data_IF_390198688946
#
_entry.id   IF_390198688946
#
_cell.length_a   1.000
_cell.length_b   1.000
_cell.length_c   1.000
_cell.angle_alpha   90.00
_cell.angle_beta   90.00
_cell.angle_gamma   90.00
#
_symmetry.space_group_name_H-M   'P 1'
#
loop_
_entity.id
_entity.type
_entity.pdbx_description
1 polymer ?
#
# COMPACT_ATOMS: atom_id res chain seq x y z
N UNK A 1 19.09 -2.41 -9.52
CA UNK A 1 18.28 -3.04 -8.35
C UNK A 1 18.09 -1.76 -7.35
N UNK A 2 19.20 -0.96 -7.20
CA UNK A 2 19.17 0.38 -6.41
C UNK A 2 18.20 1.77 -7.17
N UNK A 3 17.84 1.60 -8.15
CA UNK A 3 17.03 2.42 -9.03
C UNK A 3 15.95 2.03 -8.71
N UNK A 4 15.32 0.24 -8.77
CA UNK A 4 14.30 0.22 -8.74
C UNK A 4 13.71 -0.29 -7.17
N UNK A 5 14.25 -0.18 -6.20
CA UNK A 5 14.57 0.11 -4.63
C UNK A 5 14.10 1.82 -3.98
N UNK A 6 15.16 2.50 -5.09
CA UNK A 6 14.37 3.76 -5.03
C UNK A 6 12.69 3.90 -5.59
N UNK A 7 12.38 3.26 -6.88
CA UNK A 7 10.71 3.63 -7.37
C UNK A 7 10.56 2.96 -5.98
N UNK A 8 10.60 1.89 -5.50
CA UNK A 8 9.59 1.43 -4.31
C UNK A 8 9.27 2.18 -3.04
N UNK A 9 10.75 2.51 -2.44
CA UNK A 9 10.39 3.55 -1.54
C UNK A 9 9.65 5.07 -1.80
N UNK A 10 9.45 5.19 -3.13
CA UNK A 10 8.81 6.98 -3.80
C UNK A 10 7.69 6.33 -3.70
N UNK A 11 6.74 5.18 -3.92
CA UNK A 11 5.96 4.10 -3.94
C UNK A 11 4.92 4.41 -2.78
N UNK A 12 5.74 3.52 -1.59
CA UNK A 12 5.63 3.62 -0.64
C UNK A 12 5.21 4.81 0.45
N UNK A 13 5.75 5.84 0.04
CA UNK A 13 5.76 7.18 0.98
C UNK A 13 4.87 7.99 -0.02
N UNK A 14 4.91 8.05 -1.28
CA UNK A 14 3.20 7.86 -1.78
C UNK A 14 1.78 7.62 -1.12
N UNK A 15 1.97 6.50 -1.34
CA UNK A 15 0.99 5.41 -0.89
C UNK A 15 0.55 6.34 0.75
N UNK A 16 1.35 5.92 1.41
CA UNK A 16 1.40 6.77 2.84
C UNK A 16 0.89 8.11 3.00
N UNK A 17 1.56 9.30 1.86
CA UNK A 17 0.79 10.54 2.29
C UNK A 17 -0.38 10.58 1.87
N UNK A 18 -0.85 9.66 0.56
CA UNK A 18 -2.77 9.88 0.51
C UNK A 18 -3.04 9.64 1.86
N UNK A 19 -2.97 8.05 2.30
CA UNK A 19 -3.37 7.53 3.24
C UNK A 19 -3.41 8.61 4.49
N UNK A 20 -2.80 9.67 4.79
CA UNK A 20 -2.94 10.87 5.47
C UNK A 20 -3.43 11.71 4.90
N UNK A 21 -3.44 11.89 3.79
CA UNK A 21 -4.99 13.28 3.22
C UNK A 21 -6.03 12.53 3.03
N UNK A 22 -6.12 11.20 3.35
CA UNK A 22 -7.36 10.53 3.55
C UNK A 22 -8.28 10.92 5.04
N UNK A 23 -7.31 10.64 5.93
CA UNK A 23 -7.50 11.16 7.06
C UNK A 23 -7.97 12.59 7.42
N UNK A 24 -7.10 13.45 6.84
CA UNK A 24 -7.54 14.42 6.85
C UNK A 24 -8.60 15.51 5.95
N UNK A 25 -9.13 15.00 4.91
CA UNK A 25 -10.33 14.33 4.58
C UNK A 25 -11.56 14.15 5.23
N UNK A 26 -10.94 12.94 6.15
CA UNK A 26 -12.53 12.70 7.07
C UNK A 26 -12.29 14.10 7.94
N UNK A 27 -11.47 14.09 8.62
CA UNK A 27 -12.11 15.66 9.07
C UNK A 27 -12.22 16.83 8.91
N UNK A 28 -11.88 17.15 7.64
CA UNK A 28 -12.46 18.05 6.95
C UNK A 28 -14.15 17.94 6.94
N UNK A 29 -14.58 16.64 6.07
CA UNK A 29 -15.86 16.27 5.90
C UNK A 29 -16.79 16.33 7.53
N UNK A 30 -16.43 16.44 8.28
CA UNK A 30 -16.62 16.38 10.29
C UNK A 30 -16.82 17.52 10.30
N UNK A 31 -16.00 18.37 10.09
CA UNK A 31 -16.04 19.76 10.32
C UNK A 31 -17.21 20.67 9.20
N UNK A 32 -16.95 20.04 8.15
CA UNK A 32 -18.31 20.02 6.87
C UNK A 32 -19.78 20.10 7.57
N UNK A 33 -19.80 18.98 7.96
CA UNK A 33 -21.27 18.38 8.62
C UNK A 33 -21.25 18.84 10.32
N UNK A 34 -20.69 19.34 10.65
CA UNK A 34 -21.25 19.74 12.14
C UNK A 34 -21.49 21.16 12.32
N UNK A 35 -21.40 22.50 11.07
CA UNK A 35 -21.88 23.80 10.68
C UNK A 35 -22.61 23.86 9.55
N UNK A 36 -23.78 24.79 9.37
CA UNK A 36 -24.88 24.85 8.71
C UNK A 36 -24.48 25.28 7.24
N UNK A 37 -23.53 26.41 7.74
CA UNK A 37 -22.58 26.92 6.75
C UNK A 37 -20.86 26.88 7.10
N UNK A 38 -20.74 26.37 6.94
CA UNK A 38 -19.39 25.79 7.10
C UNK A 38 -18.44 26.87 6.44
N UNK A 39 -17.48 27.13 6.84
CA UNK A 39 -16.23 28.51 6.16
C UNK A 39 -15.80 28.26 4.75
N UNK A 40 -15.76 28.73 3.88
CA UNK A 40 -15.18 28.50 2.79
C UNK A 40 -14.17 28.22 2.92
N UNK A 41 -12.72 28.58 3.49
CA UNK A 41 -11.37 27.95 3.55
C UNK A 41 -11.69 26.25 4.01
N UNK A 42 -12.31 26.25 4.61
CA UNK A 42 -12.22 24.66 5.02
C UNK A 42 -13.00 23.91 3.40
N UNK A 43 -13.63 24.29 2.92
CA UNK A 43 -14.28 23.52 1.45
C UNK A 43 -13.07 23.81 0.56
N UNK A 44 -12.62 24.65 0.56
CA UNK A 44 -11.25 25.36 -0.08
C UNK A 44 -9.85 23.96 0.61
N UNK A 45 -9.72 23.89 1.27
CA UNK A 45 -8.62 23.22 2.14
C UNK A 45 -9.66 21.47 1.95
N UNK A 46 -10.65 21.40 1.81
CA UNK A 46 -10.98 19.91 1.50
C UNK A 46 -10.79 19.48 -0.19
N UNK A 47 -10.81 20.63 -1.27
CA UNK A 47 -10.69 20.53 -2.47
C UNK A 47 -9.38 20.16 -3.05
N UNK A 48 -8.12 21.01 -1.95
CA UNK A 48 -6.96 21.19 -2.27
C UNK A 48 -6.57 19.37 -2.05
N UNK A 49 -6.79 18.54 -0.58
CA UNK A 49 -6.88 17.58 -0.62
C UNK A 49 -6.95 16.38 -1.39
N UNK A 50 -8.46 16.66 -2.36
CA UNK A 50 -8.90 15.88 -3.30
C UNK A 50 -7.87 15.60 -4.35
N UNK A 51 -7.55 16.98 -4.77
CA UNK A 51 -6.73 17.36 -5.96
C UNK A 51 -5.47 16.68 -5.71
N UNK A 52 -4.81 17.03 -4.68
CA UNK A 52 -3.68 15.68 -4.03
C UNK A 52 -3.90 15.13 -3.90
N UNK A 53 -4.82 14.06 -3.74
CA UNK A 53 -4.94 12.37 -3.74
C UNK A 53 -4.68 12.21 -5.22
N UNK A 54 -5.73 12.58 -5.72
CA UNK A 54 -6.02 12.48 -7.28
C UNK A 54 -4.54 12.50 -7.80
N UNK A 55 -3.93 13.60 -7.93
CA UNK A 55 -2.55 13.74 -8.33
C UNK A 55 -1.69 12.34 -8.10
N UNK A 56 -1.30 12.40 -6.69
CA UNK A 56 -0.68 11.13 -5.94
C UNK A 56 -0.86 9.93 -6.99
N UNK A 57 -2.50 10.10 -6.56
CA UNK A 57 -2.48 8.89 -7.28
C UNK A 57 -2.46 8.00 -8.56
N UNK A 58 -2.87 8.97 -9.44
CA UNK A 58 -2.55 8.65 -10.55
C UNK A 58 -1.06 8.88 -11.34
N UNK A 59 0.12 9.51 -10.17
CA UNK A 59 1.13 9.03 -10.17
C UNK A 59 1.50 7.21 -9.59
N UNK A 60 1.08 6.79 -8.69
CA UNK A 60 0.96 5.42 -8.31
C UNK A 60 0.63 4.84 -8.88
N UNK A 61 -0.18 4.80 -10.11
CA UNK A 61 -1.07 4.07 -11.30
C UNK A 61 -0.13 4.03 -12.40
N UNK A 62 0.51 5.17 -12.97
CA UNK A 62 1.38 5.16 -13.76
C UNK A 62 2.93 4.18 -14.04
N UNK A 63 3.40 4.05 -12.38
CA UNK A 63 4.65 3.61 -12.08
C UNK A 63 4.10 2.36 -12.02
N UNK A 64 3.14 1.79 -10.94
CA UNK A 64 3.32 0.32 -11.15
C UNK A 64 2.79 -0.27 -12.52
N UNK A 65 2.11 0.33 -13.16
CA UNK A 65 2.20 -0.26 -14.73
C UNK A 65 3.02 -0.40 -15.43
N UNK A 66 4.11 0.74 -15.30
CA UNK A 66 5.28 0.64 -15.76
C UNK A 66 6.31 -0.42 -15.18
N UNK A 67 6.21 -1.15 -13.76
CA UNK A 67 6.60 -1.83 -13.21
C UNK A 67 6.13 -3.48 -13.77
N UNK A 68 4.69 -3.31 -14.17
CA UNK A 68 4.64 -4.55 -14.96
C UNK A 68 4.43 -5.06 -15.89
N UNK A 69 5.19 -3.56 -16.93
CA UNK A 69 5.40 -3.99 -18.47
C UNK A 69 6.69 -4.33 -18.45
N UNK A 70 7.27 -4.15 -17.19
CA UNK A 70 8.95 -4.63 -17.32
C UNK A 70 9.32 -5.94 -17.08
N UNK A 71 8.15 -6.44 -17.04
CA UNK A 71 8.14 -7.92 -16.36
C UNK A 71 8.02 -9.20 -17.87
N UNK A 72 7.39 -8.59 -19.14
CA UNK A 72 7.10 -9.32 -20.36
C UNK A 72 8.51 -9.06 -21.15
N UNK A 73 9.02 -8.00 -20.92
CA UNK A 73 10.47 -7.79 -21.43
C UNK A 73 11.63 -8.72 -21.04
N UNK A 74 11.60 -9.35 -19.86
CA UNK A 74 12.48 -10.20 -19.31
C UNK A 74 12.43 -11.82 -19.61
N UNK A 75 11.04 -12.04 -20.77
CA UNK A 75 11.48 -13.76 -20.77
C UNK A 75 12.64 -14.33 -21.89
N UNK A 76 13.20 -13.57 -22.13
CA UNK A 76 14.61 -13.78 -23.12
C UNK A 76 15.86 -13.54 -22.49
N UNK A 77 16.12 -13.99 -21.23
CA UNK A 77 17.55 -14.78 -21.00
C UNK A 77 16.99 -15.32 -19.87
N UNK A 78 17.89 -16.71 -19.63
CA UNK A 78 18.47 -17.34 -18.73
C UNK A 78 18.99 -17.09 -17.29
N UNK A 79 18.81 -15.63 -16.64
CA UNK A 79 19.52 -14.54 -15.80
C UNK A 79 18.78 -14.35 -14.31
N UNK A 80 17.64 -14.56 -14.85
CA UNK A 80 16.83 -13.61 -13.50
C UNK A 80 15.96 -14.25 -13.14
N UNK A 81 15.94 -15.11 -12.51
CA UNK A 81 14.96 -16.21 -11.11
C UNK A 81 14.43 -15.15 -10.14
N UNK A 82 15.72 -14.28 -9.15
CA UNK A 82 15.74 -13.65 -7.70
C UNK A 82 15.13 -12.72 -8.24
N UNK A 83 15.83 -11.57 -9.15
CA UNK A 83 15.79 -10.16 -9.60
C UNK A 83 13.95 -9.81 -9.76
N UNK A 84 13.70 -10.75 -10.93
CA UNK A 84 12.05 -10.27 -11.29
C UNK A 84 11.48 -11.27 -10.29
N UNK A 85 11.65 -11.67 -9.43
CA UNK A 85 10.67 -12.66 -7.94
C UNK A 85 10.60 -11.28 -6.85
N UNK A 86 11.72 -10.48 -6.85
CA UNK A 86 11.86 -9.74 -6.05
C UNK A 86 10.51 -8.04 -6.63
N UNK A 87 10.66 -7.98 -7.56
CA UNK A 87 10.08 -7.32 -8.54
C UNK A 87 8.63 -7.54 -8.54
N UNK A 88 8.47 -8.61 -8.97
CA UNK A 88 7.01 -8.84 -8.74
C UNK A 88 6.09 -8.70 -7.41
N UNK A 89 7.33 -8.95 -6.78
CA UNK A 89 6.72 -9.19 -5.46
C UNK A 89 6.49 -8.07 -4.50
N UNK A 90 7.00 -7.25 -4.53
CA UNK A 90 7.24 -5.74 -4.53
C UNK A 90 5.95 -5.06 -4.93
N UNK A 91 5.54 -5.20 -6.32
CA UNK A 91 4.78 -4.86 -6.93
C UNK A 91 3.38 -5.33 -6.56
N UNK A 92 3.29 -6.81 -5.87
CA UNK A 92 2.00 -6.92 -5.69
C UNK A 92 1.70 -6.42 -4.45
N UNK A 93 2.37 -6.27 -3.13
CA UNK A 93 2.54 -5.71 -1.79
C UNK A 93 1.98 -4.03 -2.58
N UNK A 94 2.90 -3.50 -3.43
CA UNK A 94 2.43 -1.97 -3.36
C UNK A 94 1.07 -1.45 -4.17
N UNK A 95 0.35 -2.69 -4.62
CA UNK A 95 -0.78 -2.63 -5.87
C UNK A 95 -1.57 -2.96 -4.57
N UNK A 96 -1.50 -4.15 -3.97
CA UNK A 96 -2.54 -4.21 -2.70
C UNK A 96 -2.30 -3.14 -1.66
N UNK A 97 -1.51 -2.43 -1.47
CA UNK A 97 -1.46 -1.32 -0.33
C UNK A 97 -2.02 0.07 -1.42
N UNK A 98 -2.22 0.03 -1.91
CA UNK A 98 -2.82 1.07 -3.10
C UNK A 98 -3.86 0.73 -3.27
N UNK A 99 -4.77 -0.37 -3.52
CA UNK A 99 -5.67 -0.58 -3.52
C UNK A 99 -6.44 -0.19 -1.88
N UNK A 100 -6.07 -0.98 -1.30
CA UNK A 100 -6.81 -0.78 0.01
C UNK A 100 -7.03 0.52 0.90
N UNK A 101 -5.65 1.89 0.61
CA UNK A 101 -6.33 2.95 0.94
C UNK A 101 -7.14 3.79 0.11
N UNK A 102 -7.03 3.28 -1.87
CA UNK A 102 -8.01 4.03 -2.22
C UNK A 102 -8.92 3.41 -1.99
N UNK A 103 -9.65 2.07 -1.75
CA UNK A 103 -11.04 1.83 -0.94
C UNK A 103 -11.56 2.74 0.04
N UNK A 104 -10.65 3.28 0.58
CA UNK A 104 -10.88 3.78 2.41
C UNK A 104 -11.37 5.11 1.60
N UNK A 105 -10.46 5.48 0.79
CA UNK A 105 -10.68 7.11 0.26
C UNK A 105 -12.24 6.82 -0.13
N UNK A 106 -12.50 6.01 -0.81
CA UNK A 106 -13.89 5.44 -1.55
C UNK A 106 -14.88 5.57 -0.12
N UNK A 107 -14.73 4.58 0.58
CA UNK A 107 -15.67 4.59 1.61
C UNK A 107 -15.93 5.36 2.64
N UNK A 108 -15.08 6.72 2.50
CA UNK A 108 -14.70 8.23 3.05
C UNK A 108 -15.65 9.08 2.29
N UNK A 109 -15.86 8.87 1.11
CA UNK A 109 -16.49 9.99 0.49
C UNK A 109 -18.03 9.68 0.14
N UNK A 110 -18.27 8.25 -0.32
CA UNK A 110 -19.55 7.65 0.38
C UNK A 110 -20.28 7.82 1.28
N UNK A 111 -19.40 8.08 2.78
CA UNK A 111 -20.02 8.67 4.21
C UNK A 111 -20.75 9.30 4.20
N UNK A 112 -19.68 10.50 3.57
CA UNK A 112 -19.70 12.17 3.48
C UNK A 112 -21.37 12.23 2.83
N UNK A 113 -21.27 11.98 1.30
CA UNK A 113 -22.66 11.76 0.65
C UNK A 113 -23.82 11.11 1.23
N UNK A 114 -24.22 10.11 2.20
CA UNK A 114 -24.49 9.71 3.02
C UNK A 114 -25.44 10.55 3.67
N UNK A 115 -24.52 11.05 4.39
CA UNK A 115 -24.56 11.79 5.73
C UNK A 115 -25.43 13.31 5.06
N UNK A 116 -24.59 13.99 3.75
CA UNK A 116 -25.08 15.30 3.44
C UNK A 116 -26.30 15.16 2.62
N UNK A 117 -26.81 13.83 1.76
CA UNK A 117 -28.13 13.30 1.92
C UNK A 117 -29.24 13.24 3.21
N UNK A 118 -29.06 12.42 4.02
CA UNK A 118 -29.51 12.94 5.56
C UNK A 118 -30.20 13.79 6.44
N UNK A 119 -28.63 15.15 5.71
CA UNK A 119 -28.87 16.47 6.03
C UNK A 119 -30.26 17.09 5.34
N UNK A 120 -30.08 16.92 3.86
CA UNK A 120 -30.83 17.69 3.09
C UNK A 120 -32.29 17.31 3.68
N UNK A 121 -32.19 15.86 3.84
CA UNK A 121 -33.68 15.32 4.17
C UNK A 121 -34.39 16.09 5.09
N UNK A 122 -33.44 16.36 6.50
CA UNK A 122 -33.98 16.86 7.87
C UNK A 122 -34.44 18.41 7.53
N UNK A 123 -33.50 19.51 6.32
CA UNK A 123 -34.28 20.16 6.18
C UNK A 123 -35.36 20.56 5.34
N UNK A 124 -35.67 19.72 4.38
CA UNK A 124 -36.68 19.34 3.50
C UNK A 124 -37.83 19.10 4.77
N UNK A 125 -38.35 18.53 5.58
CA UNK A 125 -39.17 18.30 7.13
C UNK A 125 -38.93 19.17 7.41
N UNK A 126 -37.88 20.07 8.02
CA UNK A 126 -37.98 21.83 8.27
C UNK A 126 -39.43 22.83 7.52
N UNK A 127 -39.42 22.15 6.18
CA UNK A 127 -39.62 23.42 5.56
C UNK A 127 -40.91 22.87 5.58
N UNK A 128 -41.75 21.68 5.91
CA UNK A 128 -42.55 20.89 5.60
C UNK A 128 -42.92 19.85 4.64
N UNK A 129 -41.75 20.13 3.69
CA UNK A 129 -41.87 18.69 2.54
C UNK A 129 -41.40 17.32 2.97
N UNK A 130 -42.01 16.82 3.48
CA UNK A 130 -42.00 15.06 3.67
C UNK A 130 -41.07 14.25 2.37
N UNK A 131 -39.88 13.86 1.93
CA UNK A 131 -39.68 12.79 1.31
C UNK A 131 -38.98 11.77 1.36
N UNK A 132 -39.48 10.73 0.75
CA UNK A 132 -38.86 9.37 0.95
C UNK A 132 -37.39 9.12 0.11
N UNK A 133 -36.82 8.18 0.65
CA UNK A 133 -35.04 8.09 0.20
C UNK A 133 -35.27 8.19 -1.10
N UNK A 134 -35.57 7.55 -1.80
CA UNK A 134 -35.79 7.17 -3.10
C UNK A 134 -36.17 8.31 -3.89
N UNK A 135 -37.22 9.07 -3.63
CA UNK A 135 -37.28 10.64 -4.25
C UNK A 135 -36.56 11.51 -3.81
N UNK A 136 -35.95 11.60 -2.75
CA UNK A 136 -34.90 12.63 -2.47
C UNK A 136 -33.73 11.78 -3.77
N UNK A 137 -33.33 10.53 -3.64
CA UNK A 137 -31.85 10.45 -4.77
C UNK A 137 -32.43 10.70 -6.04
N UNK A 138 -33.76 10.54 -6.82
CA UNK A 138 -34.25 11.05 -8.02
C UNK A 138 -33.99 12.62 -7.69
N UNK A 139 -34.50 13.19 -7.05
CA UNK A 139 -33.92 14.69 -6.56
C UNK A 139 -32.30 15.29 -6.49
N UNK A 140 -31.68 14.32 -6.34
CA UNK A 140 -30.08 14.70 -6.12
C UNK A 140 -29.72 13.70 -7.71
N UNK A 141 -30.24 12.96 -7.98
CA UNK A 141 -30.12 13.06 -9.93
C UNK A 141 -30.05 13.81 -11.11
N UNK A 142 -31.12 14.12 -10.23
CA UNK A 142 -31.64 15.73 -11.54
C UNK A 142 -30.72 16.64 -11.88
N UNK A 143 -29.38 17.05 -10.97
CA UNK A 143 -28.90 17.74 -10.64
C UNK A 143 -29.29 18.89 -10.77
N UNK A 144 -30.71 19.48 -10.65
CA UNK A 144 -31.23 21.02 -10.41
C UNK A 144 -31.35 21.51 -9.14
N UNK A 145 -30.81 22.55 -8.77
CA UNK A 145 -30.80 23.09 -7.28
C UNK A 145 -32.63 23.33 -7.04
N UNK A 146 -32.71 23.56 -7.72
CA UNK A 146 -34.38 24.43 -8.04
C UNK A 146 -35.36 23.23 -7.85
N UNK A 147 -35.32 21.72 -7.60
CA UNK A 147 -36.28 20.89 -7.46
C UNK A 147 -36.76 21.20 -6.11
N UNK A 148 -35.50 21.29 -5.58
CA UNK A 148 -35.38 21.18 -3.60
C UNK A 148 -36.58 22.71 -3.55
N UNK A 149 -36.53 23.64 -4.27
CA UNK A 149 -37.07 24.92 -3.66
C UNK A 149 -38.60 25.01 -4.56
N UNK A 150 -39.04 24.45 -5.52
CA UNK A 150 -40.08 24.73 -6.20
C UNK A 150 -41.79 24.66 -5.60
N UNK A 151 -41.80 24.15 -4.04
CA UNK A 151 -42.59 23.72 -3.84
C UNK A 151 -42.92 24.35 -2.23
N UNK A 152 -41.71 25.05 -2.01
CA UNK A 152 -41.58 25.57 -0.82
C UNK A 152 -41.86 26.93 -0.35
N UNK A 153 -42.79 27.56 0.32
CA UNK A 153 -42.92 28.88 0.29
C UNK A 153 -42.21 29.57 1.18
N UNK A 154 -41.45 30.00 0.44
CA UNK A 154 -39.90 31.40 1.73
C UNK A 154 -40.01 31.92 2.20
N UNK A 155 -41.65 32.12 2.90
CA UNK A 155 -41.99 33.33 3.99
C UNK A 155 -41.38 33.32 5.27
N UNK A 156 -41.04 32.43 5.68
CA UNK A 156 -40.30 32.42 6.97
C UNK A 156 -38.78 32.32 6.73
N UNK A 157 -38.02 33.40 8.16
CA UNK A 157 -36.69 33.08 7.50
C UNK A 157 -36.03 31.91 7.99
N UNK A 158 -36.41 30.65 8.63
CA UNK A 158 -36.38 29.31 9.13
C UNK A 158 -36.44 28.95 7.42
N UNK A 159 -37.45 28.80 6.93
CA UNK A 159 -37.22 28.03 5.73
C UNK A 159 -36.04 28.55 4.54
N UNK A 160 -35.81 29.75 4.53
CA UNK A 160 -34.78 30.30 3.74
C UNK A 160 -33.57 30.14 4.04
N UNK A 161 -33.16 30.07 5.56
CA UNK A 161 -31.78 28.94 5.76
C UNK A 161 -31.56 27.58 5.60
N UNK A 162 -32.76 26.90 5.51
CA UNK A 162 -33.04 25.19 5.05
C UNK A 162 -32.74 25.64 4.05
N UNK A 163 -33.26 26.66 2.73
CA UNK A 163 -33.26 25.91 1.95
C UNK A 163 -31.41 26.41 0.74
N UNK A 164 -30.75 27.01 1.57
CA UNK A 164 -29.46 27.77 1.75
C UNK A 164 -28.96 26.69 1.67
N UNK A 165 -28.96 25.85 3.13
CA UNK A 165 -28.22 24.57 3.65
C UNK A 165 -28.29 23.24 2.68
N UNK A 166 -29.51 23.12 2.34
CA UNK A 166 -29.78 22.06 1.16
C UNK A 166 -29.23 22.30 0.15
N UNK A 167 -29.15 23.39 -0.75
CA UNK A 167 -28.35 24.11 -1.93
C UNK A 167 -26.73 23.67 -1.54
N UNK A 168 -26.63 24.43 -0.41
CA UNK A 168 -24.84 23.88 0.03
C UNK A 168 -24.59 22.78 -0.14
N UNK A 169 -25.37 21.76 -0.05
CA UNK A 169 -24.98 20.66 0.62
C UNK A 169 -25.25 19.72 -0.84
N UNK A 170 -26.01 20.26 -1.63
CA UNK A 170 -26.56 19.35 -3.09
C UNK A 170 -24.71 18.93 -3.95
N UNK A 171 -24.86 20.89 -3.69
CA UNK A 171 -23.43 20.89 -4.32
C UNK A 171 -21.88 20.31 -4.25
N UNK A 172 -22.07 20.30 -2.40
CA UNK A 172 -21.22 19.57 -2.11
C UNK A 172 -20.85 17.59 -2.39
N UNK A 173 -22.58 17.22 -2.99
CA UNK A 173 -22.52 15.88 -3.15
C UNK A 173 -22.33 15.88 -4.75
N UNK A 174 -22.82 17.19 -5.34
CA UNK A 174 -22.00 17.15 -7.01
C UNK A 174 -20.71 16.89 -7.32
N UNK A 175 -19.79 17.84 -6.48
CA UNK A 175 -18.00 17.77 -6.48
C UNK A 175 -18.53 16.54 -5.94
N UNK A 176 -18.43 16.10 -5.10
CA UNK A 176 -17.80 14.36 -4.45
C UNK A 176 -18.34 13.61 -5.63
N UNK A 177 -19.37 12.94 -6.43
CA UNK A 177 -19.71 12.34 -7.43
C UNK A 177 -18.82 12.68 -8.41
N UNK A 178 -18.51 13.88 -8.85
CA UNK A 178 -17.00 13.66 -9.56
C UNK A 178 -16.39 13.00 -9.39
N UNK A 179 -15.92 13.58 -7.86
CA UNK A 179 -14.03 12.63 -8.08
C UNK A 179 -14.45 11.04 -7.48
N UNK A 180 -15.59 10.48 -7.25
CA UNK A 180 -16.46 9.35 -7.59
C UNK A 180 -15.69 8.62 -8.67
N UNK A 181 -16.44 9.45 -9.66
CA UNK A 181 -16.54 9.01 -11.11
C UNK A 181 -14.95 9.07 -11.55
N UNK A 182 -14.52 9.96 -11.07
CA UNK A 182 -12.65 9.80 -11.44
C UNK A 182 -12.23 8.91 -10.68
N UNK A 183 -12.62 8.46 -9.64
CA UNK A 183 -12.62 7.10 -8.57
C UNK A 183 -12.15 6.00 -9.30
N UNK A 184 -13.40 5.59 -10.31
CA UNK A 184 -14.06 4.41 -10.95
C UNK A 184 -13.28 3.97 -12.17
N UNK A 185 -12.38 5.39 -12.81
CA UNK A 185 -11.73 4.83 -13.90
C UNK A 185 -10.26 3.96 -13.09
N UNK A 186 -10.21 5.06 -12.39
CA UNK A 186 -8.61 3.91 -11.31
C UNK A 186 -8.89 2.70 -10.65
N UNK A 187 -10.47 2.57 -10.50
CA UNK A 187 -10.51 1.36 -9.48
C UNK A 187 -10.79 0.18 -10.62
N UNK A 188 -11.04 0.15 -12.26
CA UNK A 188 -11.08 -0.55 -12.75
C UNK A 188 -9.21 -0.90 -13.37
N UNK A 189 -8.59 -0.31 -13.71
CA UNK A 189 -7.29 -0.59 -13.69
C UNK A 189 -6.57 -0.85 -12.57
N UNK A 190 -6.99 -1.00 -11.41
CA UNK A 190 -6.92 -1.57 -10.21
C UNK A 190 -7.23 -3.02 -10.03
N UNK A 191 -8.39 -3.42 -10.71
CA UNK A 191 -8.65 -4.22 -10.29
C UNK A 191 -8.12 -5.65 -11.32
N UNK A 192 -7.57 -5.15 -12.64
CA UNK A 192 -6.70 -5.91 -13.20
C UNK A 192 -5.33 -6.24 -12.42
N UNK A 193 -5.16 -5.28 -11.70
CA UNK A 193 -3.94 -5.16 -10.70
C UNK A 193 -3.93 -6.70 -9.84
N UNK A 194 -5.17 -6.79 -8.92
CA UNK A 194 -6.19 -7.42 -8.01
C UNK A 194 -6.17 -8.79 -8.85
N UNK A 195 -6.81 -9.40 -10.24
CA UNK A 195 -6.87 -10.05 -10.73
C UNK A 195 -5.56 -11.05 -10.75
N UNK A 196 -4.55 -10.41 -11.39
CA UNK A 196 -3.40 -11.43 -11.48
C UNK A 196 -2.79 -11.90 -10.11
N UNK A 197 -3.22 -11.19 -9.26
CA UNK A 197 -2.49 -11.73 -8.22
C UNK A 197 -2.47 -12.51 -6.60
N UNK A 198 -3.64 -13.55 -7.04
CA UNK A 198 -4.04 -14.52 -6.74
C UNK A 198 -2.89 -15.54 -6.48
N UNK A 199 -2.21 -16.09 -7.22
CA UNK A 199 -1.26 -16.94 -7.11
C UNK A 199 0.41 -16.51 -6.48
N UNK A 200 0.35 -15.15 -6.54
CA UNK A 200 1.87 -14.62 -5.98
C UNK A 200 1.78 -14.26 -4.49
N UNK A 201 0.92 -14.35 -3.80
CA UNK A 201 0.86 -13.85 -2.18
C UNK A 201 1.10 -15.40 -1.30
N UNK A 202 0.24 -16.44 -2.09
CA UNK A 202 0.86 -17.77 -1.83
C UNK A 202 2.61 -18.23 -1.82
N UNK A 203 2.62 -17.68 -3.01
CA UNK A 203 4.49 -17.53 -3.17
C UNK A 203 5.18 -17.18 -2.48
N UNK A 204 4.69 -15.89 -2.06
CA UNK A 204 5.63 -15.08 -0.87
C UNK A 204 5.97 -15.70 0.04
N UNK A 205 4.96 -16.29 0.85
CA UNK A 205 5.15 -16.95 1.82
C UNK A 205 5.86 -18.42 1.93
N UNK A 206 5.73 -19.04 0.72
CA UNK A 206 6.29 -20.07 0.25
C UNK A 206 7.87 -19.89 0.20
N UNK A 207 8.13 -18.43 -0.59
CA UNK A 207 9.69 -18.20 -0.75
C UNK A 207 10.54 -17.75 0.51
N UNK A 208 9.43 -17.04 1.31
CA UNK A 208 10.22 -16.85 2.93
C UNK A 208 10.30 -17.77 3.47
N UNK A 209 9.70 -19.16 3.28
CA UNK A 209 9.84 -20.26 4.20
C UNK A 209 11.11 -20.93 3.71
N UNK A 210 10.86 -21.39 2.15
CA UNK A 210 12.20 -21.30 1.68
C UNK A 210 13.75 -20.66 2.11
N UNK A 211 13.61 -19.33 2.65
CA UNK A 211 14.70 -18.32 2.18
C UNK A 211 15.17 -19.02 3.43
N UNK A 212 13.72 -18.96 4.74
CA UNK A 212 14.25 -19.46 6.04
C UNK A 212 15.24 -20.28 6.19
N UNK A 213 14.85 -21.73 5.50
CA UNK A 213 15.24 -22.79 5.22
C UNK A 213 16.76 -22.55 4.83
N UNK A 214 16.68 -21.86 3.69
CA UNK A 214 18.39 -21.96 3.00
C UNK A 214 19.09 -21.14 4.09
N UNK A 215 18.81 -20.31 5.25
CA UNK A 215 19.67 -19.58 6.18
C UNK A 215 19.97 -20.79 7.14
N UNK A 216 19.01 -21.64 7.75
CA UNK A 216 19.09 -23.10 8.50
C UNK A 216 19.99 -23.49 7.84
N UNK A 217 19.61 -24.31 6.91
CA UNK A 217 20.67 -25.17 5.94
C UNK A 217 22.54 -24.59 6.09
N UNK A 218 22.52 -22.98 5.61
CA UNK A 218 23.95 -22.67 5.92
C UNK A 218 24.60 -22.21 7.40
N UNK A 219 23.40 -22.24 8.64
CA UNK A 219 23.85 -22.08 9.40
C UNK A 219 24.31 -23.68 9.99
N UNK A 220 23.99 -24.94 9.76
CA UNK A 220 24.20 -25.92 10.27
C UNK A 220 25.80 -26.52 8.95
N UNK A 221 25.98 -26.56 7.75
CA UNK A 221 26.91 -26.37 7.15
C UNK A 221 28.01 -25.49 7.66
N UNK A 222 28.00 -24.30 8.33
CA UNK A 222 28.73 -23.64 9.02
C UNK A 222 29.77 -24.25 10.13
N UNK A 223 28.99 -24.69 10.77
CA UNK A 223 29.19 -25.27 12.35
C UNK A 223 29.63 -26.53 11.75
N UNK A 224 29.23 -27.27 10.85
CA UNK A 224 30.17 -28.40 10.08
C UNK A 224 31.39 -28.23 9.64
N UNK A 225 31.55 -27.30 8.78
CA UNK A 225 33.03 -26.47 8.78
C UNK A 225 33.51 -26.36 9.75
N UNK A 226 33.14 -25.86 10.98
CA UNK A 226 33.98 -25.54 11.85
C UNK A 226 34.30 -26.71 13.14
N UNK A 227 33.71 -27.35 12.96
CA UNK A 227 33.99 -29.02 13.33
C UNK A 227 35.01 -29.72 12.82
N UNK A 228 34.77 -29.80 11.58
CA UNK A 228 35.85 -30.34 10.86
C UNK A 228 36.80 -29.43 10.67
N UNK A 229 36.98 -28.59 10.31
CA UNK A 229 38.79 -27.86 11.07
C UNK A 229 39.38 -28.12 12.68
N UNK A 230 38.06 -28.19 13.65
CA UNK A 230 38.53 -28.13 14.73
C UNK A 230 39.41 -29.73 15.07
N UNK A 231 38.68 -30.57 14.14
CA UNK A 231 38.93 -32.10 13.96
C UNK A 231 40.68 -32.30 13.25
N UNK A 232 40.40 -31.60 11.89
CA UNK A 232 41.72 -31.11 11.57
C UNK A 232 42.86 -30.54 11.87
N UNK A 233 42.47 -29.63 12.68
CA UNK A 233 43.78 -29.21 13.46
C UNK A 233 44.46 -30.17 14.61
N UNK A 234 43.47 -30.83 15.10
CA UNK A 234 43.90 -32.35 16.39
C UNK A 234 44.57 -33.04 15.26
N UNK A 235 44.00 -33.51 14.34
CA UNK A 235 45.10 -34.55 13.61
C UNK A 235 46.67 -33.93 13.12
N UNK A 236 46.60 -32.86 12.55
CA UNK A 236 47.69 -31.91 12.77
C UNK A 236 48.19 -31.91 13.47
N UNK A 237 48.15 -31.75 14.69
CA UNK A 237 48.83 -31.75 15.80
C UNK A 237 49.77 -33.50 16.39
N UNK A 238 49.01 -34.74 16.03
CA UNK A 238 49.17 -35.32 16.34
C UNK A 238 50.37 -36.42 15.21
N UNK A 239 49.61 -35.99 14.02
CA UNK A 239 51.01 -36.28 12.81
C UNK A 239 52.35 -35.75 13.22
N UNK A 240 52.27 -34.36 13.58
CA UNK A 240 53.58 -33.66 13.97
C UNK A 240 54.25 -34.43 15.19
N UNK A 241 53.78 -34.57 16.16
CA UNK A 241 54.13 -35.04 17.51
C UNK A 241 54.75 -36.44 16.77
N UNK A 242 54.28 -37.43 15.89
CA UNK A 242 54.58 -38.70 15.39
C UNK A 242 55.57 -38.72 14.35
N UNK A 243 55.75 -37.86 14.06
CA UNK A 243 56.81 -37.21 12.90
C UNK A 243 58.20 -37.13 13.71
N UNK A 244 57.76 -35.93 14.67
CA UNK A 244 59.16 -35.52 15.69
C UNK A 244 59.80 -36.54 16.80
N UNK A 245 59.06 -37.84 16.49
CA UNK A 245 59.48 -38.78 17.75
C UNK A 245 60.27 -39.91 16.84
N UNK A 246 59.75 -40.03 15.30
CA UNK A 246 60.40 -41.12 14.18
C UNK A 246 61.65 -40.16 14.05
N UNK A 247 61.92 -38.93 13.97
CA UNK A 247 63.24 -38.36 13.78
C UNK A 247 64.25 -38.35 14.96
N UNK A 248 63.56 -38.48 16.22
CA UNK A 248 64.55 -38.89 17.12
C UNK A 248 65.02 -39.93 17.84
N UNK A 249 63.91 -41.35 17.00
CA UNK A 249 64.63 -42.41 16.97
C UNK A 249 65.71 -42.84 16.13
N UNK A 250 65.37 -42.41 14.88
CA UNK A 250 66.39 -42.06 13.96
C UNK A 250 67.72 -41.07 14.50
N UNK A 251 67.26 -40.43 15.20
CA UNK A 251 69.10 -39.56 15.18
C UNK A 251 69.76 -40.47 15.90
N UNK A 252 68.53 -41.23 17.42
CA UNK A 252 69.23 -41.74 18.80
C UNK A 252 69.84 -43.19 17.82
N UNK A 253 69.46 -43.86 16.92
CA UNK A 253 70.29 -44.82 16.31
C UNK A 253 71.65 -44.51 15.59
N UNK A 254 71.76 -43.14 14.67
CA UNK A 254 73.10 -42.83 14.13
C UNK A 254 73.78 -42.54 15.24
N UNK A 255 73.32 -41.80 16.81
CA UNK A 255 74.49 -41.58 17.48
C UNK A 255 74.84 -42.93 18.65
N UNK A 256 74.00 -43.78 18.47
CA UNK A 256 74.16 -45.11 18.78
C UNK A 256 75.66 -45.70 17.84
N UNK A 257 75.17 -45.77 16.65
CA UNK A 257 76.13 -46.14 15.57
C UNK A 257 77.47 -45.32 15.52
N UNK A 258 77.30 -44.28 15.20
CA UNK A 258 78.74 -43.65 14.85
C UNK A 258 79.68 -43.56 16.31
N UNK A 259 78.83 -43.13 17.51
CA UNK A 259 79.48 -43.22 18.79
C UNK A 259 80.15 -43.96 19.57
N UNK A 260 79.74 -45.29 19.32
CA UNK A 260 80.02 -46.49 19.81
C UNK A 260 81.38 -47.43 18.67
N UNK A 261 81.97 -46.57 17.26
CA UNK A 261 83.25 -46.83 16.50
C UNK A 261 84.11 -45.76 17.19
#
# INVERSE_FOLDING_TARGET
>A
MDDFFQQVEELRNNIAKIAQNVEEVKKQHSIILSAPNPEGRTKEELEELNEEIKKIANKIRARLKAIEQSFDQGENANRTSVDLRIRKTQHSVLAHKFVEVMTEYNETQTLFRERSKGRIQRQLEITGKTTTDEELEEMLESGNPSIFTSDIISDSQITRQALNEIESRHKDIMKLESSIRELHEMFMDMAMFVETQGEMINNIEKNVMNASDYVEHAKEETKKAVKYQSKARRKMWIIIIVSLMLIAVIGLIIGLTVGIR
#
